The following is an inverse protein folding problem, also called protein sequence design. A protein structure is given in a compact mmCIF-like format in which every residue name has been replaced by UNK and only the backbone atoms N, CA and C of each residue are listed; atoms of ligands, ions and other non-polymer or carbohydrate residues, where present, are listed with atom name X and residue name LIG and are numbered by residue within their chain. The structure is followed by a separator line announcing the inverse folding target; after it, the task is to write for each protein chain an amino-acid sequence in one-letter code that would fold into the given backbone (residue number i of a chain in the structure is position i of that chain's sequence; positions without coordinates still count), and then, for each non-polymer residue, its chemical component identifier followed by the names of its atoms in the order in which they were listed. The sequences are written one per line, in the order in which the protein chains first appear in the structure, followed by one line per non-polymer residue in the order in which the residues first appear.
data_IF_972332600314
#
_entry.id   IF_972332600314
#
_cell.length_a   1.000
_cell.length_b   1.000
_cell.length_c   1.000
_cell.angle_alpha   90.00
_cell.angle_beta   90.00
_cell.angle_gamma   90.00
#
_symmetry.space_group_name_H-M   'P 1'
#
loop_
_entity.id
_entity.type
_entity.pdbx_description
1 polymer ?
#
# COMPACT_ATOMS: atom_id res chain seq x y z
N UNK A 1 -7.48 -2.57 -18.61
CA UNK A 1 -6.66 -3.59 -18.73
C UNK A 1 -5.52 -3.00 -19.62
N UNK A 2 -5.29 -2.55 -20.68
CA UNK A 2 -4.62 -1.80 -21.71
C UNK A 2 -3.62 -0.76 -21.55
N UNK A 3 -3.80 -0.33 -20.07
CA UNK A 3 -2.98 0.71 -19.59
C UNK A 3 -2.00 0.14 -19.28
N UNK A 4 -2.02 -0.61 -18.49
CA UNK A 4 -0.48 -1.40 -17.70
C UNK A 4 -0.16 -2.31 -18.36
N UNK A 5 -0.43 -3.07 -19.92
CA UNK A 5 0.29 -4.06 -20.15
C UNK A 5 1.05 -2.82 -21.70
N UNK A 6 0.48 -1.45 -21.87
CA UNK A 6 1.22 -0.57 -22.26
C UNK A 6 2.09 -0.03 -21.76
N UNK A 7 1.79 0.06 -20.23
CA UNK A 7 3.19 0.76 -19.71
C UNK A 7 4.22 0.12 -19.19
N UNK A 8 3.94 -1.44 -19.39
CA UNK A 8 4.96 -2.55 -18.88
C UNK A 8 5.60 -2.36 -20.37
N UNK A 9 4.90 -2.14 -21.39
CA UNK A 9 5.65 -2.59 -22.56
C UNK A 9 6.91 -1.25 -22.79
N UNK A 10 6.64 -0.30 -22.43
CA UNK A 10 7.20 0.82 -22.50
C UNK A 10 8.24 1.35 -21.31
N UNK A 11 7.83 1.05 -20.33
CA UNK A 11 8.66 0.99 -18.66
C UNK A 11 9.86 0.37 -18.83
N UNK A 12 11.04 1.12 -18.70
CA UNK A 12 12.63 -0.41 -18.96
C UNK A 12 12.59 -1.37 -17.84
N UNK A 13 13.00 -2.39 -17.89
CA UNK A 13 13.09 -3.45 -16.75
C UNK A 13 13.97 -2.77 -15.03
N UNK A 14 14.33 -1.70 -15.49
CA UNK A 14 15.26 -1.26 -14.20
C UNK A 14 14.05 -0.45 -13.22
N UNK A 15 12.73 -0.20 -14.13
CA UNK A 15 12.06 0.29 -13.33
C UNK A 15 10.57 0.33 -13.05
N UNK A 16 10.55 -0.17 -11.79
CA UNK A 16 9.32 -0.11 -11.33
C UNK A 16 7.81 0.43 -11.76
N UNK A 17 7.13 -0.74 -12.35
CA UNK A 17 5.83 -0.49 -12.18
C UNK A 17 4.96 -0.89 -11.15
N UNK A 18 4.21 0.16 -10.39
CA UNK A 18 2.78 0.10 -9.46
C UNK A 18 1.67 0.38 -9.94
N UNK A 19 0.73 -0.67 -10.05
CA UNK A 19 -0.13 -0.36 -10.28
C UNK A 19 -1.37 -0.12 -9.45
N UNK A 20 -2.16 0.77 -9.37
CA UNK A 20 -3.57 0.99 -8.81
C UNK A 20 -4.26 0.25 -9.07
N UNK A 21 -4.61 -0.42 -7.99
CA UNK A 21 -5.70 -1.92 -7.95
C UNK A 21 -6.95 -2.15 -6.65
N UNK A 22 -6.69 -0.16 -5.93
CA UNK A 22 -7.64 -0.13 -4.94
C UNK A 22 -8.96 -0.23 -5.25
N UNK A 23 -9.86 -0.91 -4.63
CA UNK A 23 -11.63 -1.08 -4.56
C UNK A 23 -12.03 -1.21 -3.65
N UNK A 24 -13.40 -0.58 -3.82
CA UNK A 24 -14.43 -0.41 -2.67
C UNK A 24 -15.03 -2.55 -2.05
N UNK A 25 -14.25 -3.38 -2.68
CA UNK A 25 -14.66 -4.46 -2.56
C UNK A 25 -13.03 -5.33 -2.56
N UNK A 26 -13.34 -5.90 -1.09
CA UNK A 26 -12.12 -6.93 -1.07
C UNK A 26 -11.32 -8.12 -1.84
N UNK A 27 -13.02 -8.54 -2.99
CA UNK A 27 -12.76 -9.81 -3.62
C UNK A 27 -12.50 -8.55 -4.94
N UNK A 28 -13.44 -7.75 -5.44
CA UNK A 28 -12.87 -6.76 -6.41
C UNK A 28 -11.09 -6.04 -6.91
N UNK A 29 -10.39 -5.89 -5.14
CA UNK A 29 -9.12 -5.58 -5.27
C UNK A 29 -8.20 -6.87 -5.28
N UNK A 30 -8.89 -8.26 -4.98
CA UNK A 30 -7.83 -9.67 -5.03
C UNK A 30 -7.82 -9.58 -6.97
N UNK A 31 -8.86 -9.88 -7.52
CA UNK A 31 -9.50 -9.86 -8.88
C UNK A 31 -8.41 -8.54 -9.77
N UNK A 32 -8.35 -7.88 -9.62
CA UNK A 32 -7.86 -6.69 -10.34
C UNK A 32 -6.50 -7.01 -9.88
N UNK A 33 -6.05 -6.55 -8.72
CA UNK A 33 -4.65 -7.65 -8.09
C UNK A 33 -3.85 -8.45 -9.05
N UNK A 34 -4.65 -9.21 -8.84
CA UNK A 34 -3.82 -10.10 -9.46
C UNK A 34 -3.73 -10.58 -11.31
N UNK A 35 -4.53 -9.58 -11.92
CA UNK A 35 -4.74 -9.09 -13.20
C UNK A 35 -3.24 -8.30 -13.30
N UNK A 36 -2.98 -7.24 -12.77
CA UNK A 36 -1.92 -6.15 -12.51
C UNK A 36 -0.56 -7.14 -11.86
N UNK A 37 -0.33 -8.27 -11.75
CA UNK A 37 0.24 -8.95 -11.33
C UNK A 37 0.68 -9.87 -12.56
N UNK A 38 -0.05 -10.45 -13.39
CA UNK A 38 -0.15 -10.74 -14.52
C UNK A 38 0.59 -10.08 -15.65
N UNK A 39 0.53 -8.53 -15.64
CA UNK A 39 0.89 -8.06 -16.43
C UNK A 39 2.09 -7.74 -16.06
N UNK A 40 2.60 -7.99 -15.21
CA UNK A 40 4.41 -7.94 -14.92
C UNK A 40 4.31 -6.25 -14.18
N UNK A 41 3.34 -5.85 -13.13
CA UNK A 41 3.11 -4.98 -12.37
C UNK A 41 4.22 -5.59 -10.81
N UNK A 42 4.77 -4.61 -10.86
CA UNK A 42 6.30 -4.93 -9.13
C UNK A 42 5.46 -5.05 -7.82
N UNK A 43 4.84 -3.86 -7.87
CA UNK A 43 3.72 -3.75 -6.53
C UNK A 43 2.41 -3.07 -6.44
N UNK A 44 1.24 -3.49 -6.22
CA UNK A 44 0.09 -2.88 -5.93
C UNK A 44 0.35 -1.63 -5.18
N UNK A 45 -0.87 -0.75 -5.40
CA UNK A 45 -1.20 0.51 -4.67
C UNK A 45 -2.40 0.50 -4.48
N UNK A 46 -3.10 0.70 -3.47
CA UNK A 46 -4.58 0.52 -2.42
C UNK A 46 -5.15 1.60 -2.43
N UNK A 47 -5.71 2.31 -2.85
CA UNK A 47 -6.62 3.37 -2.44
C UNK A 47 -7.33 2.82 -1.12
N UNK A 48 -7.69 3.43 0.14
CA UNK A 48 -8.37 2.82 1.49
C UNK A 48 -10.40 2.25 0.77
N UNK A 49 -10.73 1.77 0.87
CA UNK A 49 -12.05 1.46 0.52
C UNK A 49 -12.72 2.69 1.67
N UNK A 50 -14.03 3.68 0.59
CA UNK A 50 -13.99 4.92 1.24
C UNK A 50 -15.65 5.19 1.27
N UNK A 51 -16.40 4.67 -0.12
CA UNK A 51 -17.51 4.61 0.07
C UNK A 51 -18.60 4.58 0.66
N UNK A 52 -18.26 3.31 1.68
CA UNK A 52 -19.14 3.11 2.88
C UNK A 52 -18.16 3.55 4.46
N UNK A 53 -17.73 4.82 4.29
CA UNK A 53 -17.02 5.07 5.55
C UNK A 53 -16.94 5.08 6.92
N UNK A 54 -18.25 4.76 7.13
CA UNK A 54 -19.03 4.67 8.60
C UNK A 54 -18.45 3.03 9.02
N UNK A 55 -18.26 2.20 7.54
CA UNK A 55 -18.31 1.02 8.06
C UNK A 55 -16.43 0.61 7.63
N UNK A 56 -16.01 2.04 7.45
CA UNK A 56 -14.48 1.33 7.48
C UNK A 56 -13.89 1.60 8.91
N UNK A 57 -13.83 1.25 9.68
CA UNK A 57 -13.59 1.00 10.91
C UNK A 57 -11.89 -0.08 10.91
N UNK A 58 -11.27 0.31 11.73
CA UNK A 58 -9.70 -0.63 11.81
C UNK A 58 -10.15 -2.20 11.64
N UNK A 59 -10.96 -2.41 12.50
CA UNK A 59 -11.00 -3.69 11.91
C UNK A 59 -11.27 -4.17 10.54
N UNK A 60 -12.21 -3.73 9.96
CA UNK A 60 -12.51 -3.63 8.75
C UNK A 60 -11.23 -3.66 7.74
N UNK A 61 -10.74 -2.64 7.90
CA UNK A 61 -9.52 -2.60 6.80
C UNK A 61 -8.39 -2.91 7.63
N UNK A 62 -8.45 -3.36 8.48
CA UNK A 62 -7.03 -4.81 8.99
C UNK A 62 -7.68 -5.81 8.14
N UNK A 63 -8.68 -6.83 8.48
CA UNK A 63 -9.53 -7.15 7.61
C UNK A 63 -8.86 -7.77 5.77
N UNK A 64 -9.65 -6.42 5.24
CA UNK A 64 -9.43 -6.23 3.77
C UNK A 64 -8.19 -6.11 3.48
N UNK A 65 -7.07 -5.64 4.12
CA UNK A 65 -5.71 -5.04 3.54
C UNK A 65 -5.26 -7.02 3.71
N UNK A 66 -5.12 -7.46 4.99
CA UNK A 66 -4.37 -9.02 5.23
C UNK A 66 -5.03 -9.72 4.34
N UNK A 67 -6.24 -9.77 3.73
CA UNK A 67 -7.18 -11.07 2.81
C UNK A 67 -6.55 -10.23 1.65
N UNK A 68 -6.41 -9.03 1.25
CA UNK A 68 -5.86 -8.86 -0.46
C UNK A 68 -4.87 -9.29 -0.27
N UNK A 69 -3.55 -8.97 0.62
CA UNK A 69 -2.36 -9.19 0.53
C UNK A 69 -1.81 -10.96 0.99
N UNK A 70 -2.83 -11.16 1.46
CA UNK A 70 -2.69 -13.07 1.36
C UNK A 70 -3.22 -13.94 -0.26
N UNK A 71 -3.79 -13.25 -0.76
CA UNK A 71 -4.68 -13.59 -2.18
C UNK A 71 -3.60 -13.44 -3.25
N UNK A 72 -2.88 -12.09 -2.93
CA UNK A 72 -2.12 -11.90 -4.23
C UNK A 72 -0.50 -12.39 -4.07
N UNK A 73 -0.03 -12.15 -5.57
CA UNK A 73 1.57 -12.50 -5.32
C UNK A 73 2.44 -11.47 -6.02
N UNK A 74 2.28 -10.06 -5.60
CA UNK A 74 2.39 -8.99 -5.38
C UNK A 74 2.63 -8.29 -4.37
N UNK A 75 3.71 -7.46 -3.84
CA UNK A 75 3.64 -6.31 -2.40
C UNK A 75 2.40 -5.50 -2.36
N UNK A 76 2.23 -5.50 -1.55
CA UNK A 76 0.74 -4.48 -0.98
C UNK A 76 1.41 -2.95 -0.58
N UNK A 77 1.09 -2.16 -1.23
CA UNK A 77 1.30 -0.81 -0.47
C UNK A 77 -0.45 0.23 -0.48
N UNK A 78 -0.39 0.31 0.81
CA UNK A 78 -1.37 0.59 1.41
C UNK A 78 -1.29 2.42 1.26
N UNK A 79 -2.71 3.58 0.35
CA UNK A 79 -2.85 4.32 0.07
C UNK A 79 -3.73 4.90 0.75
N UNK A 80 -3.58 5.99 1.67
CA UNK A 80 -4.31 6.85 2.79
C UNK A 80 -4.19 8.27 2.05
N UNK A 81 -5.46 8.35 1.67
CA UNK A 81 -5.82 9.88 0.79
C UNK A 81 -7.33 10.52 1.62
N UNK A 82 -7.21 10.89 2.73
CA UNK A 82 -8.27 11.50 3.85
C UNK A 82 -9.30 12.66 2.84
N UNK A 83 -8.13 13.64 2.44
CA UNK A 83 -9.23 14.07 1.55
C UNK A 83 -9.74 14.34 0.54
N UNK A 84 -9.93 13.14 -0.07
CA UNK A 84 -10.57 12.38 -0.95
C UNK A 84 -11.37 11.10 -0.43
N UNK A 85 -10.54 10.52 0.80
CA UNK A 85 -11.36 9.27 0.84
C UNK A 85 -12.62 9.23 2.66
N UNK A 86 -12.31 10.69 2.92
CA UNK A 86 -12.70 10.65 4.57
C UNK A 86 -12.64 9.89 5.45
N UNK A 87 -11.76 9.06 5.08
CA UNK A 87 -11.60 8.06 5.76
C UNK A 87 -9.80 7.93 6.23
N UNK A 88 -9.31 7.97 7.49
CA UNK A 88 -7.95 8.14 7.28
C UNK A 88 -7.55 6.77 8.59
N UNK A 89 -6.55 6.00 8.10
CA UNK A 89 -6.37 5.27 9.64
C UNK A 89 -4.86 5.62 10.67
N UNK A 90 -5.60 5.62 11.64
CA UNK A 90 -4.76 5.32 12.48
C UNK A 90 -3.36 4.80 12.59
N UNK A 91 -2.18 5.34 13.03
CA UNK A 91 -0.77 4.62 13.27
C UNK A 91 -0.58 3.64 13.79
N UNK A 92 -1.49 3.34 14.95
CA UNK A 92 -1.75 1.94 15.36
C UNK A 92 -1.89 0.71 14.61
N UNK A 93 -3.42 1.13 13.56
CA UNK A 93 -3.98 -0.13 12.68
C UNK A 93 -2.54 -0.03 11.57
N UNK A 94 -2.17 1.06 11.25
CA UNK A 94 -1.01 0.93 9.82
C UNK A 94 0.45 -0.17 10.65
N UNK A 95 0.53 0.43 11.86
CA UNK A 95 1.36 -0.51 12.40
C UNK A 95 1.63 -1.94 12.15
N UNK A 96 0.34 -1.99 12.99
CA UNK A 96 -0.33 -3.54 12.78
C UNK A 96 -0.55 -4.35 10.94
N UNK A 97 -0.77 -3.54 10.21
CA UNK A 97 -0.33 -4.21 9.11
C UNK A 97 0.61 -4.23 8.48
N UNK A 98 1.73 -3.42 9.07
CA UNK A 98 3.19 -3.62 8.85
C UNK A 98 3.64 -5.09 8.88
N UNK A 99 3.05 -5.89 10.10
CA UNK A 99 3.77 -6.95 10.21
C UNK A 99 2.79 -7.78 9.05
N UNK A 100 2.55 -7.53 8.09
CA UNK A 100 2.48 -8.34 7.45
C UNK A 100 3.08 -9.12 6.04
N UNK A 101 4.60 -9.86 5.95
CA UNK A 101 5.58 -9.71 4.72
C UNK A 101 5.21 -9.24 3.50
N UNK A 102 3.60 -9.23 2.98
CA UNK A 102 3.54 -8.79 1.78
C UNK A 102 2.88 -7.64 1.76
N UNK A 103 2.85 -6.61 3.15
CA UNK A 103 2.18 -5.00 3.22
C UNK A 103 3.78 -4.46 3.55
N UNK A 104 4.13 -4.05 2.25
CA UNK A 104 5.57 -3.31 2.29
C UNK A 104 5.56 -2.00 2.37
N UNK A 105 4.38 -1.26 2.74
CA UNK A 105 4.55 0.17 2.79
C UNK A 105 3.02 1.15 3.09
N UNK A 106 2.64 2.40 3.09
CA UNK A 106 1.95 3.11 3.37
C UNK A 106 2.46 4.06 2.50
N UNK A 107 1.47 5.03 1.05
CA UNK A 107 1.83 6.22 0.73
C UNK A 107 0.55 6.74 1.57
N UNK A 108 0.96 8.23 2.38
CA UNK A 108 -0.21 9.22 2.94
C UNK A 108 -0.05 10.54 2.64
N UNK A 109 -1.00 10.58 2.36
CA UNK A 109 -1.33 12.00 1.91
C UNK A 109 -2.25 12.98 2.67
N UNK A 110 -2.26 12.91 3.51
CA UNK A 110 -2.99 12.96 4.75
C UNK A 110 -2.55 14.58 5.23
N UNK A 111 -1.73 14.62 5.71
CA UNK A 111 -0.80 15.52 6.21
C UNK A 111 -0.43 15.86 7.42
N UNK A 112 -0.69 14.60 7.96
CA UNK A 112 -0.81 15.16 9.99
C UNK A 112 0.87 13.82 9.98
N UNK A 113 2.18 15.31 9.88
CA UNK A 113 3.02 14.68 10.55
C UNK A 113 3.25 14.17 12.11
N UNK A 114 2.88 14.14 12.86
CA UNK A 114 2.85 13.28 13.96
C UNK A 114 2.45 12.01 13.77
N UNK A 115 1.20 11.87 13.32
CA UNK A 115 0.39 10.26 13.00
C UNK A 115 1.46 9.62 12.20
N UNK A 116 2.13 10.70 11.21
CA UNK A 116 3.41 9.78 10.36
C UNK A 116 4.53 9.26 11.41
N UNK A 117 5.37 10.32 12.11
CA UNK A 117 6.31 9.66 13.03
C UNK A 117 5.64 9.07 14.26
N UNK A 118 4.62 8.36 14.39
CA UNK A 118 3.85 7.28 15.10
C UNK A 118 4.18 6.08 14.64
N UNK A 119 3.23 6.47 13.02
CA UNK A 119 3.81 5.30 11.97
C UNK A 119 4.99 5.01 11.87
N UNK A 120 6.08 5.33 11.64
CA UNK A 120 7.37 5.23 11.36
C UNK A 120 7.85 4.69 12.78
N UNK A 121 7.25 5.09 14.20
CA UNK A 121 8.27 4.57 15.38
C UNK A 121 7.89 3.12 15.60
N UNK A 122 6.19 2.79 15.00
CA UNK A 122 5.56 1.68 15.41
C UNK A 122 5.24 0.86 14.79
N UNK A 123 5.84 0.81 13.25
CA UNK A 123 5.74 0.04 12.26
C UNK A 123 6.82 -1.08 12.34
N UNK A 124 7.08 -2.05 11.31
CA UNK A 124 8.18 -2.88 11.58
C UNK A 124 8.66 -2.26 10.63
N UNK A 125 10.63 -2.79 10.83
CA UNK A 125 11.64 -2.03 10.08
C UNK A 125 12.27 -1.79 9.24
N UNK A 126 11.04 -2.78 8.55
CA UNK A 126 11.51 -2.87 6.73
C UNK A 126 10.48 -2.10 6.12
N UNK A 127 9.31 -1.97 7.01
CA UNK A 127 7.86 -0.86 6.28
C UNK A 127 8.24 0.69 6.03
N UNK A 128 8.12 0.51 4.46
CA UNK A 128 8.38 1.77 4.19
C UNK A 128 7.09 2.95 4.14
N UNK A 129 7.20 4.31 4.76
CA UNK A 129 6.05 5.20 4.42
C UNK A 129 6.48 6.26 3.52
N UNK A 130 5.56 6.63 3.02
CA UNK A 130 5.98 7.56 1.70
C UNK A 130 5.17 9.10 2.22
N UNK A 131 5.52 10.29 1.98
CA UNK A 131 4.42 11.55 1.96
C UNK A 131 5.53 12.10 0.77
N UNK A 132 4.69 12.35 0.14
CA UNK A 132 5.32 13.81 -0.62
C UNK A 132 6.19 13.32 -1.58
N UNK A 133 6.47 12.84 -2.64
CA UNK A 133 7.05 12.49 -3.42
C UNK A 133 9.00 12.09 -3.34
N UNK A 134 9.06 11.86 -1.50
CA UNK A 134 10.10 11.24 -1.02
C UNK A 134 9.65 10.14 -0.01
N UNK A 135 10.94 9.29 -0.46
CA UNK A 135 10.99 8.20 0.74
C UNK A 135 11.33 8.75 1.94
N UNK A 136 10.69 8.53 3.20
CA UNK A 136 11.23 7.99 4.27
C UNK A 136 11.34 6.38 4.34
N UNK A 137 12.03 5.80 4.61
CA UNK A 137 13.05 4.43 4.64
C UNK A 137 12.94 4.44 6.38
N UNK A 138 12.34 3.83 6.95
CA UNK A 138 11.96 3.08 8.08
C UNK A 138 13.56 2.70 8.04
N UNK A 139 14.69 2.65 8.68
CA UNK A 139 15.64 1.66 8.56
C UNK A 139 16.20 1.78 10.49
N UNK A 140 15.77 0.40 10.91
CA UNK A 140 16.23 0.40 12.22
C UNK A 140 17.74 -0.95 11.75
N UNK A 141 18.94 0.14 11.40
CA UNK A 141 20.17 -1.25 11.45
C UNK A 141 20.66 -1.90 10.54
N UNK A 142 21.95 -1.72 9.63
CA UNK A 142 22.13 -2.51 9.20
C UNK A 142 21.64 -4.27 8.07
N UNK A 143 22.11 -3.13 7.04
CA UNK A 143 22.70 -4.03 5.60
C UNK A 143 21.80 -5.20 5.05
N UNK A 144 20.50 -4.86 3.70
CA UNK A 144 20.94 -5.41 2.88
C UNK A 144 20.47 -3.99 1.54
N UNK A 145 21.14 -4.33 0.59
CA UNK A 145 21.21 -4.26 -0.77
C UNK A 145 19.81 -3.27 -1.50
N UNK A 146 19.79 -2.25 -2.13
CA UNK A 146 18.87 -1.24 -2.61
C UNK A 146 18.19 -2.00 -3.95
N UNK A 147 17.37 -2.93 -3.30
CA UNK A 147 16.35 -3.74 -4.54
C UNK A 147 15.07 -3.14 -3.42
N UNK A 148 14.03 -2.55 -3.98
CA UNK A 148 12.76 -2.84 -3.78
C UNK A 148 12.43 -4.26 -3.72
#
# INVERSE_FOLDING_TARGET
MRVWETAREWIPPEKLLIAGTGCESTRQTIALTRQAARVGADAALLVTPHYYDGRMTPQSLIHHYQTVADEVPIPVIIYSVPKFTHVDMDAVTIALLSRHHNIIGIKDTGGNLAKMADTVRLAEADFQVEFFVSWACCRRGGGRDGSF
#
